data_IF_375770126715
#
_entry.id   IF_375770126715
#
_cell.length_a   1.000
_cell.length_b   1.000
_cell.length_c   1.000
_cell.angle_alpha   90.00
_cell.angle_beta   90.00
_cell.angle_gamma   90.00
#
_symmetry.space_group_name_H-M   'P 1'
#
loop_
_entity.id
_entity.type
_entity.pdbx_description
1 polymer ?
#
# COMPACT_ATOMS: atom_id res chain seq x y z
N UNK A 1 30.07 15.42 -10.30
CA UNK A 1 28.09 14.82 -10.13
C UNK A 1 28.32 14.53 -8.54
N UNK A 2 27.88 15.70 -7.93
CA UNK A 2 27.47 15.25 -6.92
C UNK A 2 26.37 14.61 -6.56
N UNK A 3 26.32 13.13 -5.78
CA UNK A 3 25.01 12.27 -5.44
C UNK A 3 24.84 12.86 -4.00
N UNK A 4 23.57 12.99 -4.34
CA UNK A 4 22.64 14.30 -3.19
C UNK A 4 22.06 12.69 -2.25
N UNK A 5 22.73 11.49 -1.48
CA UNK A 5 22.35 10.84 -1.02
C UNK A 5 21.22 11.32 -0.15
N UNK A 6 20.07 11.77 -0.53
CA UNK A 6 18.93 11.65 0.60
C UNK A 6 18.87 10.22 1.53
N UNK A 7 18.96 10.59 2.89
CA UNK A 7 18.98 9.71 3.63
C UNK A 7 17.74 9.11 3.51
N UNK A 8 17.93 7.57 3.58
CA UNK A 8 16.99 6.19 3.71
C UNK A 8 15.74 6.42 4.50
N UNK A 9 14.16 6.27 4.29
CA UNK A 9 13.53 6.55 4.84
C UNK A 9 13.11 5.09 5.74
N UNK A 10 12.70 5.20 6.98
CA UNK A 10 12.37 3.49 8.00
C UNK A 10 10.85 3.30 7.80
N UNK A 11 10.90 2.25 7.43
CA UNK A 11 9.66 1.52 7.91
C UNK A 11 9.12 2.10 9.58
N UNK A 12 8.03 1.93 9.85
CA UNK A 12 7.10 2.11 11.62
C UNK A 12 7.56 0.82 12.10
N UNK A 13 7.99 -0.25 11.78
CA UNK A 13 8.76 -1.35 11.96
C UNK A 13 10.03 -1.97 12.30
N UNK A 14 10.79 -0.72 11.67
CA UNK A 14 12.35 -0.75 11.45
C UNK A 14 12.85 -1.52 12.88
N UNK A 15 12.50 -1.09 14.09
CA UNK A 15 12.96 -1.38 14.79
C UNK A 15 12.76 -2.54 15.79
N UNK A 16 11.56 -3.36 14.88
CA UNK A 16 11.22 -4.51 14.97
C UNK A 16 12.16 -5.82 14.41
N UNK A 17 12.36 -5.05 12.81
CA UNK A 17 12.94 -5.86 11.64
C UNK A 17 14.79 -5.56 12.36
N UNK A 18 15.02 -4.76 12.80
CA UNK A 18 16.73 -5.13 13.59
C UNK A 18 16.65 -5.83 14.73
N UNK A 19 15.56 -5.79 15.85
CA UNK A 19 15.60 -6.92 16.67
C UNK A 19 15.66 -8.55 16.52
N UNK A 20 14.80 -8.34 15.05
CA UNK A 20 14.69 -10.10 14.76
C UNK A 20 16.20 -10.46 13.88
N UNK A 21 17.38 -9.53 13.90
CA UNK A 21 18.56 -10.01 13.19
C UNK A 21 18.45 -9.49 11.50
N UNK A 22 17.48 -8.93 11.32
CA UNK A 22 17.18 -8.57 9.68
C UNK A 22 18.08 -8.27 8.72
N UNK A 23 18.94 -8.72 7.95
CA UNK A 23 19.47 -7.80 6.87
C UNK A 23 18.62 -6.97 6.26
N UNK A 24 19.32 -5.40 6.31
CA UNK A 24 18.86 -4.69 5.81
C UNK A 24 19.14 -4.28 4.59
N UNK A 25 18.52 -3.46 3.17
CA UNK A 25 19.11 -2.73 2.48
C UNK A 25 18.05 -1.95 1.92
N UNK A 26 18.73 -0.88 1.20
CA UNK A 26 18.04 0.11 0.14
C UNK A 26 16.72 -0.76 -1.02
N UNK A 27 15.74 -0.25 -0.81
CA UNK A 27 14.36 -0.55 -1.70
C UNK A 27 13.52 0.68 -1.74
N UNK A 28 14.39 1.16 -3.23
CA UNK A 28 13.94 2.58 -3.33
C UNK A 28 13.56 3.28 -2.21
N UNK A 29 14.31 3.92 -1.67
CA UNK A 29 14.58 4.70 -1.43
C UNK A 29 13.85 4.61 0.61
N UNK A 30 13.79 3.30 0.69
CA UNK A 30 13.30 2.88 1.93
C UNK A 30 14.66 1.93 2.58
N UNK A 31 15.09 1.50 3.90
CA UNK A 31 15.52 0.80 4.38
C UNK A 31 14.66 -0.25 4.73
N UNK A 32 14.87 -1.17 4.10
CA UNK A 32 13.58 -2.50 3.97
C UNK A 32 14.36 -4.09 4.98
N UNK A 33 14.04 -4.86 5.10
CA UNK A 33 14.43 -6.37 5.40
C UNK A 33 14.18 -6.85 4.38
N UNK A 34 15.34 -7.64 3.71
CA UNK A 34 15.46 -8.21 2.71
C UNK A 34 15.67 -9.61 3.20
N UNK A 35 16.31 -10.21 4.19
CA UNK A 35 16.25 -11.57 4.83
C UNK A 35 16.53 -11.84 6.43
N UNK A 36 15.93 -12.86 7.25
CA UNK A 36 16.29 -13.21 8.36
C UNK A 36 16.79 -14.10 8.43
N UNK A 37 17.73 -14.13 9.73
CA UNK A 37 18.51 -15.78 10.28
C UNK A 37 18.43 -16.68 10.38
N UNK A 38 18.70 -17.97 9.52
CA UNK A 38 17.45 -19.26 9.71
C UNK A 38 16.75 -19.38 8.66
N UNK A 39 16.65 -18.18 7.90
CA UNK A 39 15.38 -18.09 6.65
C UNK A 39 16.73 -18.16 5.13
N UNK A 40 16.18 -17.28 4.90
CA UNK A 40 16.79 -17.23 3.35
C UNK A 40 16.00 -17.13 2.16
N UNK A 41 16.36 -16.50 1.23
CA UNK A 41 15.57 -16.31 -0.30
C UNK A 41 14.97 -18.37 -0.65
N UNK A 42 15.29 -19.11 -0.15
CA UNK A 42 14.80 -19.86 -1.02
C UNK A 42 13.78 -20.59 0.32
N UNK A 43 14.13 -20.76 1.51
CA UNK A 43 13.19 -21.04 2.34
C UNK A 43 11.98 -20.53 2.38
N UNK A 44 12.57 -19.06 2.40
CA UNK A 44 11.29 -18.26 2.92
C UNK A 44 10.56 -17.95 1.40
N UNK A 45 10.91 -18.25 0.14
CA UNK A 45 9.97 -18.39 -1.20
C UNK A 45 9.16 -19.63 -0.65
N UNK A 46 9.43 -21.00 -0.33
CA UNK A 46 9.13 -22.00 0.32
C UNK A 46 7.44 -21.85 0.82
N UNK A 47 8.02 -21.02 1.91
CA UNK A 47 7.20 -20.97 2.92
C UNK A 47 5.90 -20.25 2.49
N UNK A 48 5.94 -19.02 1.54
CA UNK A 48 5.05 -18.30 1.03
C UNK A 48 4.38 -19.10 0.01
N UNK A 49 4.80 -20.10 -0.37
CA UNK A 49 4.33 -21.16 -1.75
C UNK A 49 3.46 -22.17 -1.14
N UNK A 50 3.87 -22.50 -0.03
CA UNK A 50 2.75 -23.74 0.62
C UNK A 50 3.25 -23.96 1.48
N UNK A 51 2.87 -22.53 2.26
CA UNK A 51 2.29 -22.65 4.01
C UNK A 51 1.87 -20.99 3.72
N UNK A 52 2.56 -20.09 4.75
CA UNK A 52 2.19 -18.55 4.69
C UNK A 52 3.98 -17.58 5.16
N UNK A 53 3.67 -16.66 4.60
CA UNK A 53 4.63 -15.94 4.78
C UNK A 53 4.13 -13.90 4.82
N UNK A 54 4.85 -13.23 5.58
CA UNK A 54 4.85 -12.34 6.22
C UNK A 54 5.73 -11.09 5.72
N UNK A 55 5.02 -9.82 5.35
CA UNK A 55 5.91 -9.10 4.60
C UNK A 55 5.87 -7.66 4.74
N UNK A 56 6.62 -6.87 5.89
CA UNK A 56 6.42 -5.51 5.69
C UNK A 56 6.44 -5.04 4.46
N UNK A 57 5.49 -4.18 3.88
CA UNK A 57 5.22 -3.26 2.54
C UNK A 57 5.03 -1.88 2.74
N UNK A 58 5.37 -1.52 4.30
CA UNK A 58 5.00 -0.04 4.61
C UNK A 58 5.88 0.72 4.10
N UNK A 59 7.06 0.91 3.09
CA UNK A 59 7.44 1.61 1.87
C UNK A 59 6.34 1.74 0.39
N UNK A 60 5.29 1.42 0.73
CA UNK A 60 4.36 1.40 -0.30
C UNK A 60 3.30 2.72 0.06
N UNK A 61 3.21 4.28 -0.77
CA UNK A 61 2.59 5.15 -1.02
C UNK A 61 0.96 4.61 -0.13
N UNK A 62 0.86 6.09 0.51
CA UNK A 62 -0.61 5.85 0.56
C UNK A 62 -0.98 7.41 0.64
N UNK A 63 -2.20 7.47 0.50
CA UNK A 63 -2.77 8.99 -0.24
C UNK A 63 -4.60 8.96 0.33
N UNK A 64 -4.50 9.71 0.97
CA UNK A 64 -6.27 10.01 1.60
C UNK A 64 -6.67 10.91 0.44
N UNK A 65 -8.01 10.63 -0.28
CA UNK A 65 -8.72 11.41 -1.14
C UNK A 65 -10.07 11.72 -0.54
N UNK A 66 -10.06 12.94 0.33
CA UNK A 66 -11.65 13.02 0.59
C UNK A 66 -12.56 14.80 0.89
N UNK A 67 -13.66 14.28 -0.12
CA UNK A 67 -14.52 15.29 0.23
C UNK A 67 -15.69 14.95 -1.13
N UNK A 68 -17.00 15.56 -0.88
CA UNK A 68 -17.83 15.45 -1.80
C UNK A 68 -17.49 15.53 -3.12
N UNK A 69 -17.50 14.20 -3.79
CA UNK A 69 -17.49 13.59 -5.20
C UNK A 69 -15.99 13.61 -5.50
N UNK A 70 -15.34 12.84 -4.68
CA UNK A 70 -13.89 12.39 -4.51
C UNK A 70 -13.66 11.43 -5.73
N UNK A 71 -14.89 10.44 -5.49
CA UNK A 71 -14.89 9.17 -6.37
C UNK A 71 -15.01 9.51 -8.05
N UNK A 72 -16.08 10.40 -8.01
CA UNK A 72 -15.73 11.10 -10.01
C UNK A 72 -14.52 11.64 -10.22
N UNK A 73 -13.74 12.42 -9.23
CA UNK A 73 -12.41 13.06 -9.32
C UNK A 73 -11.64 11.86 -9.28
N UNK A 74 -11.41 10.80 -8.96
CA UNK A 74 -10.33 9.74 -9.09
C UNK A 74 -10.59 8.96 -9.93
N UNK A 75 -12.11 8.72 -10.62
CA UNK A 75 -12.38 8.58 -11.98
C UNK A 75 -11.98 9.05 -13.04
N UNK A 76 -12.02 10.68 -12.85
CA UNK A 76 -11.52 11.68 -14.32
C UNK A 76 -9.53 11.42 -13.94
N UNK A 77 -9.18 10.88 -13.39
CA UNK A 77 -7.68 10.99 -13.32
C UNK A 77 -7.26 9.38 -13.80
N UNK A 78 -7.68 8.15 -12.78
CA UNK A 78 -7.24 6.97 -13.14
C UNK A 78 -7.91 6.18 -14.02
N UNK A 79 -7.24 5.32 -14.54
CA UNK A 79 -7.50 4.48 -15.93
C UNK A 79 -8.80 3.09 -15.75
N UNK A 80 -9.20 2.79 -14.78
CA UNK A 80 -10.67 2.12 -14.11
C UNK A 80 -11.14 2.83 -13.59
N UNK A 81 -12.63 2.20 -13.46
CA UNK A 81 -13.96 2.73 -13.40
C UNK A 81 -14.42 2.25 -12.06
N UNK A 82 -14.01 3.22 -10.58
CA UNK A 82 -14.64 2.84 -9.77
C UNK A 82 -16.44 2.48 -9.57
N UNK A 83 -17.04 2.72 -10.36
CA UNK A 83 -18.78 2.30 -10.67
C UNK A 83 -19.04 1.46 -10.39
N UNK A 84 -17.83 0.28 -10.99
CA UNK A 84 -17.85 -1.14 -11.33
C UNK A 84 -17.60 -1.84 -9.95
N UNK A 85 -17.30 -1.02 -8.97
CA UNK A 85 -16.98 -1.49 -7.19
C UNK A 85 -18.09 -0.77 -6.27
N UNK A 86 -18.47 -1.49 -5.14
CA UNK A 86 -18.99 -1.21 -4.50
C UNK A 86 -18.09 -0.81 -3.14
N UNK A 87 -18.79 0.28 -1.99
CA UNK A 87 -17.96 0.46 -0.47
C UNK A 87 -17.34 -0.95 -0.28
N UNK A 88 -16.17 -0.46 0.24
CA UNK A 88 -15.44 -1.59 1.03
C UNK A 88 -14.63 -2.71 -0.09
N UNK A 89 -14.81 -2.04 -1.52
CA UNK A 89 -13.88 -2.76 -2.32
C UNK A 89 -12.86 -1.71 -3.06
N UNK A 90 -12.11 -2.86 -3.58
CA UNK A 90 -10.87 -2.43 -3.94
C UNK A 90 -10.73 -2.41 -5.47
N UNK A 91 -9.49 -1.98 -6.22
CA UNK A 91 -9.60 -1.95 -7.74
C UNK A 91 -8.34 -1.57 -8.08
N UNK A 92 -7.59 -2.19 -9.22
CA UNK A 92 -6.17 -2.32 -9.40
C UNK A 92 -6.51 -1.21 -10.70
N UNK A 93 -5.82 0.16 -10.71
CA UNK A 93 -5.64 1.37 -11.48
C UNK A 93 -4.24 1.40 -12.28
N UNK A 94 -4.18 2.52 -12.89
CA UNK A 94 -3.12 3.15 -13.68
C UNK A 94 -3.52 4.48 -13.50
N UNK A 95 -2.15 5.51 -13.04
CA UNK A 95 -2.24 6.77 -13.62
C UNK A 95 -1.20 7.00 -14.68
N UNK A 96 -2.04 7.37 -15.72
CA UNK A 96 -1.36 7.66 -17.08
C UNK A 96 -0.52 9.36 -17.45
N UNK A 97 0.20 9.37 -18.20
CA UNK A 97 0.59 11.06 -19.03
C UNK A 97 -0.30 11.07 -19.88
N UNK A 98 -0.58 12.65 -20.19
CA UNK A 98 -1.52 13.10 -21.38
C UNK A 98 -0.96 12.21 -22.99
N UNK A 99 -0.04 11.73 -22.80
CA UNK A 99 0.92 10.80 -23.71
C UNK A 99 -0.27 9.34 -23.68
N UNK A 100 -0.46 8.89 -22.56
CA UNK A 100 -1.13 7.39 -22.56
C UNK A 100 0.40 6.69 -21.42
N UNK A 101 1.59 7.37 -21.42
CA UNK A 101 2.47 6.72 -20.53
C UNK A 101 2.00 6.43 -19.29
N UNK A 102 2.73 5.44 -18.54
CA UNK A 102 2.14 4.85 -17.40
C UNK A 102 3.01 5.30 -16.41
N UNK A 103 2.17 6.49 -15.34
CA UNK A 103 3.32 7.29 -14.18
C UNK A 103 3.70 5.97 -13.02
N UNK A 104 2.45 5.90 -12.83
CA UNK A 104 2.36 4.36 -11.88
C UNK A 104 0.82 3.42 -11.73
N UNK A 105 1.21 2.41 -11.29
CA UNK A 105 0.30 1.66 -11.27
C UNK A 105 -0.53 1.56 -9.63
N UNK A 106 -1.49 1.56 -9.37
CA UNK A 106 -2.04 2.02 -7.98
C UNK A 106 -3.28 1.38 -7.42
N UNK A 107 -3.04 0.69 -6.47
CA UNK A 107 -4.56 0.23 -6.11
C UNK A 107 -5.20 1.35 -5.00
N UNK A 108 -6.65 1.34 -5.64
CA UNK A 108 -7.64 2.18 -5.25
C UNK A 108 -8.91 1.72 -4.14
N UNK A 109 -8.94 2.00 -2.98
CA UNK A 109 -10.20 1.47 -2.19
C UNK A 109 -11.18 2.38 -2.08
N UNK A 110 -12.60 2.19 -1.98
CA UNK A 110 -13.53 2.78 -1.98
C UNK A 110 -14.28 2.80 -0.58
N UNK A 111 -13.71 3.57 0.06
CA UNK A 111 -14.56 3.37 1.64
C UNK A 111 -15.94 4.03 1.91
N UNK A 112 -16.03 5.23 0.57
CA UNK A 112 -17.60 5.74 0.12
C UNK A 112 -17.21 6.43 -0.85
N UNK A 113 -18.47 7.07 -1.73
CA UNK A 113 -18.13 8.11 -2.86
C UNK A 113 -17.25 9.52 -2.55
N UNK A 114 -17.28 9.56 -1.30
CA UNK A 114 -16.50 11.15 -0.56
C UNK A 114 -15.06 10.61 0.03
N UNK A 115 -14.76 9.26 0.28
CA UNK A 115 -13.65 8.93 0.77
C UNK A 115 -12.77 7.81 0.28
N UNK A 116 -11.75 8.14 -0.75
CA UNK A 116 -11.49 6.77 -1.01
C UNK A 116 -9.77 6.87 -0.89
N UNK A 117 -9.26 5.81 -0.89
CA UNK A 117 -7.61 6.02 -0.37
C UNK A 117 -7.10 4.88 -1.63
N UNK A 118 -5.63 5.55 -1.45
CA UNK A 118 -4.53 4.90 -2.93
C UNK A 118 -3.47 4.54 -2.14
N UNK A 119 -3.08 3.43 -2.68
CA UNK A 119 -2.20 2.94 -2.21
C UNK A 119 -0.84 2.86 -3.81
N UNK A 120 0.17 3.51 -3.72
CA UNK A 120 0.70 4.24 -5.19
C UNK A 120 2.29 3.40 -4.64
N UNK A 121 3.01 3.27 -5.59
CA UNK A 121 4.93 2.34 -5.58
C UNK A 121 4.99 3.72 -4.33
N UNK A 122 5.87 3.00 -3.78
CA UNK A 122 6.95 3.83 -2.75
C UNK A 122 7.44 5.11 -3.69
N UNK A 123 8.28 4.46 -4.56
CA UNK A 123 9.42 5.12 -6.04
C UNK A 123 8.02 6.75 -5.93
N UNK A 124 7.17 6.39 -6.85
CA UNK A 124 6.18 7.32 -7.55
C UNK A 124 4.98 8.28 -6.58
N UNK A 125 5.07 7.49 -4.86
CA UNK A 125 4.13 7.96 -4.35
C UNK A 125 4.00 9.44 -3.67
N UNK A 126 5.16 10.30 -4.01
CA UNK A 126 5.25 11.73 -4.18
C UNK A 126 5.01 12.54 -5.69
N UNK A 127 4.67 11.74 -6.46
CA UNK A 127 4.88 12.12 -7.64
C UNK A 127 3.11 12.39 -7.81
N UNK A 128 2.33 10.90 -7.53
CA UNK A 128 0.96 11.09 -7.53
C UNK A 128 0.75 11.60 -6.70
N UNK A 129 0.91 11.94 -5.71
CA UNK A 129 0.33 12.99 -4.38
C UNK A 129 0.19 14.60 -5.47
N UNK A 130 1.51 14.89 -5.84
CA UNK A 130 1.28 16.47 -6.58
C UNK A 130 0.43 16.44 -7.55
N UNK A 131 0.49 15.43 -8.95
CA UNK A 131 -0.33 15.52 -9.59
C UNK A 131 -1.73 15.55 -9.07
N UNK A 132 -2.40 14.80 -8.27
CA UNK A 132 -3.87 14.60 -7.51
C UNK A 132 -3.82 15.91 -6.44
N UNK A 133 -2.92 16.58 -6.40
CA UNK A 133 -3.28 17.66 -5.28
C UNK A 133 -2.98 18.70 -6.71
N UNK A 134 -2.64 18.87 -7.10
CA UNK A 134 -2.70 19.75 -8.52
C UNK A 134 -4.06 20.32 -9.07
N UNK A 135 -4.78 18.77 -9.39
CA UNK A 135 -5.99 18.40 -10.32
C UNK A 135 -6.82 18.49 -9.24
N UNK A 136 -6.75 18.47 -7.92
CA UNK A 136 -8.21 18.65 -7.31
C UNK A 136 -9.07 19.48 -6.91
N UNK A 137 -10.35 19.50 -7.37
CA UNK A 137 -11.30 20.12 -7.09
C UNK A 137 -11.26 21.12 -5.58
N UNK A 138 -11.36 22.49 -5.70
CA UNK A 138 -11.23 22.92 -3.87
C UNK A 138 -12.14 22.51 -2.75
N UNK A 139 -12.84 21.29 -3.00
CA UNK A 139 -13.98 20.83 -2.01
C UNK A 139 -13.32 19.63 -1.78
N UNK A 140 -12.47 18.59 -2.22
CA UNK A 140 -11.40 17.82 -2.21
C UNK A 140 -10.03 17.96 -1.92
N UNK A 141 -9.89 17.34 -0.47
CA UNK A 141 -8.96 17.06 0.41
C UNK A 141 -8.20 15.87 0.17
N UNK A 142 -6.63 16.21 -0.27
CA UNK A 142 -5.91 15.25 -0.54
C UNK A 142 -4.47 15.49 0.92
N UNK A 143 -4.18 14.06 1.38
CA UNK A 143 -2.91 13.91 2.03
C UNK A 143 -2.59 12.86 2.03
N UNK A 144 -1.20 13.34 2.05
CA UNK A 144 -0.22 12.16 2.16
C UNK A 144 -0.05 11.80 3.72
N UNK A 145 -0.21 10.29 3.71
CA UNK A 145 -0.24 9.68 4.86
C UNK A 145 0.87 8.55 4.74
N UNK A 146 2.17 8.91 3.28
CA UNK A 146 2.76 7.69 3.25
C UNK A 146 3.69 7.08 4.24
N UNK A 147 3.99 7.98 5.44
CA UNK A 147 4.90 7.43 6.95
C UNK A 147 4.16 7.39 8.02
N UNK A 148 2.62 7.28 7.96
CA UNK A 148 1.67 7.37 9.22
C UNK A 148 1.31 5.55 9.62
N UNK A 149 1.11 4.90 8.88
CA UNK A 149 0.71 3.20 8.89
C UNK A 149 1.90 2.84 8.42
N UNK A 150 1.87 1.58 9.27
CA UNK A 150 2.63 0.02 8.63
C UNK A 150 1.75 -0.75 7.42
N UNK A 151 1.94 -1.22 6.79
CA UNK A 151 1.48 -2.26 6.30
C UNK A 151 1.69 -3.54 5.72
N UNK A 152 1.67 -4.43 6.52
CA UNK A 152 1.77 -5.98 6.42
C UNK A 152 0.88 -6.70 5.30
N UNK A 153 1.52 -7.75 4.62
CA UNK A 153 0.97 -8.64 3.61
C UNK A 153 1.27 -9.71 4.31
N UNK A 154 0.14 -10.47 3.93
CA UNK A 154 0.49 -12.20 4.72
C UNK A 154 -0.20 -13.11 3.62
N UNK A 155 0.99 -14.03 3.21
CA UNK A 155 0.59 -14.35 1.79
C UNK A 155 0.84 -15.90 1.89
N UNK A 156 0.20 -16.66 1.36
CA UNK A 156 0.06 -18.19 1.29
C UNK A 156 -1.04 -18.59 1.21
N UNK A 157 -1.05 -20.19 1.06
CA UNK A 157 -2.18 -21.14 1.16
C UNK A 157 -2.70 -21.03 3.04
N UNK A 158 -1.86 -20.97 3.96
CA UNK A 158 -2.51 -20.82 5.37
C UNK A 158 -2.42 -19.01 5.59
N UNK A 159 -2.67 -18.49 4.86
CA UNK A 159 -3.02 -16.67 5.26
C UNK A 159 -3.89 -17.04 6.46
N UNK A 160 -5.17 -17.04 5.75
CA UNK A 160 -6.90 -17.29 6.39
C UNK A 160 -6.51 -17.44 7.79
N UNK A 161 -5.80 -19.43 7.87
CA UNK A 161 -5.67 -19.95 9.32
C UNK A 161 -4.66 -19.03 10.36
N UNK A 162 -4.09 -18.47 9.88
CA UNK A 162 -2.99 -17.55 9.83
C UNK A 162 -3.67 -16.28 11.17
N UNK A 163 -4.40 -15.87 10.01
CA UNK A 163 -5.02 -14.92 10.58
C UNK A 163 -6.27 -14.92 12.11
N UNK A 164 -6.91 -16.20 11.33
CA UNK A 164 -8.15 -16.66 12.35
C UNK A 164 -7.12 -16.81 13.30
N UNK A 165 -6.56 -17.58 13.69
CA UNK A 165 -5.19 -18.00 14.73
C UNK A 165 -5.51 -16.81 16.03
N UNK A 166 -5.24 -15.31 15.30
CA UNK A 166 -5.00 -14.42 16.01
C UNK A 166 -6.15 -14.03 16.50
N UNK A 167 -7.50 -14.47 16.16
CA UNK A 167 -9.05 -14.09 16.58
C UNK A 167 -9.32 -13.04 15.64
N UNK A 168 -9.04 -12.99 14.69
CA UNK A 168 -9.75 -11.98 13.56
C UNK A 168 -10.15 -12.81 12.71
N UNK A 169 -11.57 -12.66 12.50
CA UNK A 169 -12.37 -13.34 11.40
C UNK A 169 -12.58 -12.84 10.24
N UNK A 170 -12.05 -13.41 9.18
CA UNK A 170 -11.41 -13.34 7.86
C UNK A 170 -12.72 -13.71 6.83
N UNK A 171 -13.94 -12.93 7.04
CA UNK A 171 -15.08 -12.81 6.06
C UNK A 171 -14.68 -11.59 5.36
N UNK A 172 -14.05 -11.79 4.22
CA UNK A 172 -13.31 -10.39 3.04
C UNK A 172 -13.81 -11.31 1.81
N UNK A 173 -14.40 -10.99 0.96
CA UNK A 173 -14.37 -11.17 -0.42
C UNK A 173 -12.95 -10.68 -1.33
N UNK A 174 -13.14 -11.47 -2.29
CA UNK A 174 -11.81 -11.19 -2.92
C UNK A 174 -11.82 -9.73 -3.72
N UNK A 175 -10.82 -8.70 -3.57
CA UNK A 175 -10.48 -7.18 -3.98
C UNK A 175 -12.10 -6.32 -2.77
N UNK A 176 -11.95 -6.98 -1.70
CA UNK A 176 -12.66 -6.26 -0.89
C UNK A 176 -11.54 -6.20 0.16
N UNK A 177 -12.31 -5.14 1.46
CA UNK A 177 -11.52 -4.96 3.12
C UNK A 177 -12.28 -4.89 3.80
N UNK A 178 -12.32 -4.47 4.86
CA UNK A 178 -12.53 -4.61 6.58
C UNK A 178 -12.25 -3.22 6.73
N UNK A 179 -12.64 -2.44 7.72
CA UNK A 179 -12.22 -1.23 8.46
C UNK A 179 -12.79 -1.86 9.70
N UNK A 180 -11.73 -1.90 10.48
CA UNK A 180 -11.53 -2.57 12.29
C UNK A 180 -11.13 -2.09 13.13
N UNK A 181 -11.28 -1.90 14.40
CA UNK A 181 -10.47 -1.55 15.41
C UNK A 181 -9.67 -2.75 16.26
N UNK A 182 -8.30 -2.73 16.54
CA UNK A 182 -7.88 -3.46 17.57
C UNK A 182 -8.22 -3.03 18.44
N UNK A 183 -8.88 -4.28 19.59
CA UNK A 183 -9.23 -4.11 20.98
C UNK A 183 -7.94 -4.18 21.67
N UNK A 184 -7.36 -3.49 22.20
CA UNK A 184 -5.79 -3.57 22.99
C UNK A 184 -6.12 -3.80 24.70
#
# INVERSE_FOLDING_TARGET
MSENSSALKFSPLDAKHRALGAKMADFGGWEMPIEYPGGGVLAEHDAVRNRVGIFDVSHLGKISVKGAGAKDFINSVLTNDLEKISNGQAQYNLLCNEQGGVIDDIIAYRNSDDDIFLVPNAANCSKVFEILSKQAPANIKITNQHREYAVIAVQGPDSKSLIESLGIKLEIDYMSFKIGRAHV
#
